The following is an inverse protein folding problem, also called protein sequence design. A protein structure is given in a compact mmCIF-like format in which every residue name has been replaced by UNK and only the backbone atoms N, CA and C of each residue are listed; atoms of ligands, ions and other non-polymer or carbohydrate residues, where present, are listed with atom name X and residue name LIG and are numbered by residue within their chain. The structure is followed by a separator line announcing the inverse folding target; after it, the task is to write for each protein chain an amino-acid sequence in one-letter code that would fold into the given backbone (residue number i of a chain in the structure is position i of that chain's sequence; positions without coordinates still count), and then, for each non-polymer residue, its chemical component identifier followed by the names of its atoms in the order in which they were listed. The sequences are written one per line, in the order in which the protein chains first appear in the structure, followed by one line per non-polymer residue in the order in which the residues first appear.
data_IF_522259684910
#
_entry.id   IF_522259684910
#
_cell.length_a   1.000
_cell.length_b   1.000
_cell.length_c   1.000
_cell.angle_alpha   90.00
_cell.angle_beta   90.00
_cell.angle_gamma   90.00
#
_symmetry.space_group_name_H-M   'P 1'
#
loop_
_entity.id
_entity.type
_entity.pdbx_description
1 polymer ?
#
# COMPACT_ATOMS: atom_id res chain seq x y z
N UNK A 1 269.88 -36.87 -112.74
CA UNK A 1 271.06 -37.32 -112.33
C UNK A 1 271.08 -37.98 -111.11
N UNK A 2 271.83 -38.94 -110.87
CA UNK A 2 272.85 -39.66 -112.16
C UNK A 2 273.12 -40.99 -111.28
N UNK A 3 274.10 -41.64 -112.34
CA UNK A 3 274.47 -43.38 -111.60
C UNK A 3 273.57 -43.65 -111.36
N UNK A 4 274.01 -45.52 -111.91
CA UNK A 4 275.22 -46.09 -112.59
C UNK A 4 276.35 -46.46 -111.67
N UNK A 5 276.00 -47.16 -110.53
CA UNK A 5 277.46 -48.12 -109.84
C UNK A 5 277.23 -49.37 -110.49
N UNK A 6 278.07 -50.57 -110.22
CA UNK A 6 278.45 -51.63 -110.78
C UNK A 6 277.53 -53.00 -110.51
N UNK A 7 277.15 -54.31 -111.51
CA UNK A 7 276.73 -55.34 -111.37
C UNK A 7 277.56 -56.00 -109.96
N UNK A 8 276.68 -56.62 -109.06
CA UNK A 8 277.79 -57.94 -108.28
C UNK A 8 276.20 -58.67 -108.19
N UNK A 9 277.16 -59.85 -109.10
CA UNK A 9 275.82 -61.15 -108.46
C UNK A 9 276.14 -61.46 -106.87
N UNK A 10 274.70 -61.47 -105.75
CA UNK A 10 275.15 -62.19 -104.82
C UNK A 10 273.99 -63.45 -105.08
N UNK A 11 274.51 -64.06 -103.81
CA UNK A 11 274.13 -65.68 -103.77
C UNK A 11 272.75 -65.98 -103.98
N UNK A 12 272.08 -66.77 -104.45
CA UNK A 12 270.35 -67.05 -104.04
C UNK A 12 269.64 -67.48 -102.82
N UNK A 13 270.30 -67.21 -101.95
CA UNK A 13 269.72 -67.34 -100.44
C UNK A 13 269.00 -65.51 -100.38
N UNK A 14 269.85 -64.33 -100.74
CA UNK A 14 269.02 -63.60 -100.40
C UNK A 14 267.60 -63.41 -100.99
N UNK A 15 267.53 -63.65 -102.20
CA UNK A 15 265.88 -64.08 -103.02
C UNK A 15 265.26 -64.43 -102.13
N UNK A 16 265.50 -65.52 -101.91
CA UNK A 16 264.96 -66.45 -100.96
C UNK A 16 264.28 -66.01 -99.72
N UNK A 17 265.38 -64.87 -98.72
CA UNK A 17 265.25 -64.60 -97.80
C UNK A 17 264.00 -62.90 -97.90
N UNK A 18 264.36 -62.31 -99.13
CA UNK A 18 263.16 -61.19 -99.38
C UNK A 18 262.00 -61.98 -99.50
N UNK A 19 261.50 -62.74 -100.40
CA UNK A 19 260.18 -63.54 -99.86
C UNK A 19 259.77 -63.69 -98.98
N UNK A 20 260.72 -64.57 -98.35
CA UNK A 20 260.18 -65.02 -96.90
C UNK A 20 259.71 -63.90 -96.37
N UNK A 21 260.91 -62.44 -96.08
CA UNK A 21 260.03 -61.28 -94.95
C UNK A 21 258.69 -61.18 -95.49
N UNK A 22 258.77 -61.07 -96.93
CA UNK A 22 257.21 -60.43 -97.82
C UNK A 22 256.26 -61.30 -97.52
N UNK A 23 256.79 -62.40 -97.40
CA UNK A 23 255.18 -63.47 -96.79
C UNK A 23 254.99 -63.01 -95.34
N UNK A 24 255.75 -63.04 -94.32
CA UNK A 24 255.63 -62.44 -92.62
C UNK A 24 254.84 -61.60 -92.74
N UNK A 25 255.18 -60.39 -93.71
CA UNK A 25 255.09 -59.18 -93.19
C UNK A 25 253.42 -58.91 -93.75
N UNK A 26 253.14 -59.47 -95.08
CA UNK A 26 251.89 -59.48 -95.62
C UNK A 26 251.00 -60.19 -94.70
N UNK A 27 250.95 -61.51 -93.69
CA UNK A 27 250.71 -62.34 -92.74
C UNK A 27 250.30 -61.28 -91.29
N UNK A 28 251.30 -60.58 -91.36
CA UNK A 28 250.71 -59.53 -90.30
C UNK A 28 250.02 -58.46 -90.00
N UNK A 29 250.47 -57.99 -91.59
CA UNK A 29 248.90 -56.91 -91.97
C UNK A 29 247.63 -57.57 -92.50
N UNK A 30 247.14 -58.47 -92.52
CA UNK A 30 246.34 -59.84 -92.66
C UNK A 30 245.49 -59.90 -90.85
N UNK A 31 246.43 -60.30 -90.05
CA UNK A 31 245.84 -60.62 -88.58
C UNK A 31 245.53 -59.52 -88.30
N UNK A 32 246.15 -57.95 -88.21
CA UNK A 32 245.86 -56.64 -87.75
C UNK A 32 244.60 -56.30 -88.32
N UNK A 33 243.90 -56.55 -89.58
CA UNK A 33 242.46 -56.11 -90.03
C UNK A 33 241.55 -57.13 -89.53
N UNK A 34 242.18 -58.54 -89.37
CA UNK A 34 241.17 -59.06 -88.81
C UNK A 34 240.81 -58.40 -87.10
N UNK A 35 241.89 -58.44 -86.80
CA UNK A 35 241.51 -57.93 -85.21
C UNK A 35 240.88 -56.43 -84.95
N UNK A 36 240.90 -55.40 -85.92
CA UNK A 36 240.04 -54.61 -86.28
C UNK A 36 238.74 -54.77 -86.10
N UNK A 37 238.26 -55.60 -87.17
CA UNK A 37 236.93 -55.87 -87.89
C UNK A 37 236.12 -56.65 -86.54
N UNK A 38 237.05 -57.72 -85.95
CA UNK A 38 236.32 -58.17 -84.31
C UNK A 38 236.28 -57.07 -83.37
N UNK A 39 237.34 -55.87 -83.09
CA UNK A 39 236.91 -55.36 -82.71
C UNK A 39 235.81 -54.38 -82.89
N UNK A 40 235.16 -54.01 -83.85
CA UNK A 40 233.85 -53.48 -84.47
C UNK A 40 233.19 -54.05 -84.57
N UNK A 41 232.60 -55.57 -84.27
CA UNK A 41 231.68 -56.40 -84.45
C UNK A 41 231.23 -56.34 -83.20
N UNK A 42 232.45 -56.75 -82.01
CA UNK A 42 231.99 -56.48 -80.72
C UNK A 42 231.42 -54.96 -80.33
N UNK A 43 232.07 -53.96 -80.15
CA UNK A 43 231.08 -52.95 -80.33
C UNK A 43 229.90 -52.75 -80.79
N UNK A 44 229.70 -53.26 -81.98
CA UNK A 44 228.16 -53.62 -82.57
C UNK A 44 227.41 -54.14 -81.74
N UNK A 45 227.71 -55.27 -81.07
CA UNK A 45 226.99 -56.25 -80.01
C UNK A 45 226.92 -55.49 -78.79
N UNK A 46 227.55 -54.95 -78.24
CA UNK A 46 227.09 -54.13 -77.30
C UNK A 46 226.66 -53.26 -77.08
N UNK A 47 226.33 -52.71 -78.49
CA UNK A 47 225.46 -51.35 -78.57
C UNK A 47 224.44 -52.17 -78.65
N UNK A 48 223.96 -53.16 -79.55
CA UNK A 48 222.36 -53.61 -79.52
C UNK A 48 221.89 -54.22 -78.05
N UNK A 49 222.90 -54.59 -77.10
CA UNK A 49 222.60 -55.32 -75.87
C UNK A 49 221.97 -54.50 -75.26
N UNK A 50 222.74 -53.10 -75.32
CA UNK A 50 222.49 -51.77 -74.32
C UNK A 50 220.86 -51.19 -75.50
N UNK A 51 220.29 -51.65 -76.39
CA UNK A 51 219.39 -51.06 -77.01
C UNK A 51 217.92 -51.95 -76.14
N UNK A 52 218.61 -53.25 -76.64
CA UNK A 52 217.40 -54.36 -75.96
C UNK A 52 216.94 -54.55 -74.32
N UNK A 53 217.92 -54.11 -73.94
CA UNK A 53 217.50 -53.20 -72.23
C UNK A 53 217.10 -52.99 -72.17
N UNK A 54 217.09 -51.60 -72.89
CA UNK A 54 215.73 -50.54 -72.50
C UNK A 54 214.41 -51.04 -72.90
N UNK A 55 214.36 -51.80 -74.50
CA UNK A 55 213.29 -51.74 -74.36
C UNK A 55 212.35 -53.05 -73.62
N UNK A 56 213.21 -53.70 -73.06
CA UNK A 56 212.59 -54.33 -71.66
C UNK A 56 212.29 -53.62 -70.98
N UNK A 57 212.63 -52.79 -70.01
CA UNK A 57 212.65 -51.91 -69.23
C UNK A 57 211.22 -51.13 -69.52
N UNK A 58 210.93 -50.73 -70.41
CA UNK A 58 209.82 -49.63 -71.06
C UNK A 58 209.05 -50.34 -71.41
N UNK A 59 208.31 -51.95 -71.74
CA UNK A 59 207.62 -52.87 -71.52
C UNK A 59 207.40 -53.09 -70.08
N UNK A 60 208.06 -53.47 -69.18
CA UNK A 60 208.00 -54.02 -68.13
C UNK A 60 207.01 -52.09 -67.75
N UNK A 61 207.49 -51.30 -67.89
CA UNK A 61 206.64 -50.15 -67.26
C UNK A 61 205.37 -49.92 -67.76
N UNK A 62 205.32 -50.36 -68.80
CA UNK A 62 203.91 -50.15 -69.70
C UNK A 62 203.01 -51.30 -69.09
N UNK A 63 203.09 -52.29 -68.15
CA UNK A 63 202.78 -53.21 -68.24
C UNK A 63 202.29 -53.48 -67.16
N UNK A 64 203.10 -52.95 -66.06
CA UNK A 64 203.09 -52.56 -64.64
C UNK A 64 202.38 -51.23 -64.51
N UNK A 65 202.23 -50.10 -65.22
CA UNK A 65 201.34 -48.44 -65.12
C UNK A 65 199.61 -49.04 -65.38
N UNK A 66 199.74 -50.22 -67.05
CA UNK A 66 198.80 -50.53 -67.38
C UNK A 66 198.06 -51.48 -66.62
N UNK A 67 198.20 -52.50 -65.26
CA UNK A 67 197.74 -53.49 -64.46
C UNK A 67 197.47 -52.45 -63.06
N UNK A 68 198.15 -51.50 -62.95
CA UNK A 68 197.70 -50.72 -61.79
C UNK A 68 196.67 -49.56 -62.25
N UNK A 69 196.12 -49.26 -62.99
CA UNK A 69 195.21 -48.39 -63.98
C UNK A 69 193.95 -49.32 -63.83
N UNK A 70 193.79 -50.22 -64.21
CA UNK A 70 193.31 -51.76 -64.23
C UNK A 70 192.55 -51.96 -63.23
N UNK A 71 193.69 -52.19 -61.71
CA UNK A 71 193.19 -52.24 -60.46
C UNK A 71 192.34 -51.51 -60.24
N UNK A 72 192.44 -50.11 -60.21
CA UNK A 72 191.66 -48.69 -60.31
C UNK A 72 190.38 -49.09 -60.26
N UNK A 73 190.50 -48.63 -61.70
CA UNK A 73 189.01 -48.66 -62.63
C UNK A 73 187.66 -49.98 -62.10
N UNK A 74 188.61 -51.35 -62.28
CA UNK A 74 187.67 -52.22 -61.44
C UNK A 74 187.47 -52.12 -59.63
N UNK A 75 188.33 -51.68 -58.68
CA UNK A 75 188.23 -51.09 -57.72
C UNK A 75 186.87 -50.09 -57.58
N UNK A 76 187.03 -48.99 -58.44
CA UNK A 76 185.42 -48.07 -58.77
C UNK A 76 184.87 -49.00 -59.04
N UNK A 77 184.62 -49.40 -60.19
CA UNK A 77 183.56 -49.92 -60.38
C UNK A 77 183.37 -50.86 -59.37
N UNK A 78 183.37 -51.54 -58.57
CA UNK A 78 183.28 -52.38 -57.22
C UNK A 78 182.34 -51.62 -56.74
N UNK A 79 183.10 -49.91 -56.18
CA UNK A 79 182.33 -49.27 -55.03
C UNK A 79 181.13 -48.54 -55.68
N UNK A 80 181.16 -48.48 -56.75
CA UNK A 80 180.13 -48.11 -57.82
C UNK A 80 179.09 -48.73 -57.66
N UNK A 81 179.48 -49.80 -57.68
CA UNK A 81 178.18 -51.22 -57.71
C UNK A 81 177.73 -51.18 -56.67
N UNK A 82 178.50 -51.40 -55.55
CA UNK A 82 178.01 -51.81 -54.13
C UNK A 82 177.20 -50.36 -53.75
N UNK A 83 177.23 -49.10 -54.00
CA UNK A 83 176.65 -48.25 -54.01
C UNK A 83 175.36 -47.99 -54.24
N UNK A 84 175.15 -48.42 -56.03
CA UNK A 84 173.72 -48.45 -56.42
C UNK A 84 172.92 -49.81 -55.97
N UNK A 85 173.68 -50.59 -55.54
CA UNK A 85 172.81 -51.63 -54.72
C UNK A 85 172.39 -50.99 -53.05
N UNK A 86 172.94 -50.62 -52.54
CA UNK A 86 172.81 -49.78 -50.94
C UNK A 86 171.64 -48.37 -51.34
N UNK A 87 171.76 -47.95 -52.75
CA UNK A 87 170.18 -47.02 -52.88
C UNK A 87 169.32 -47.93 -53.86
N UNK A 88 169.36 -49.12 -54.15
CA UNK A 88 167.98 -49.83 -54.86
C UNK A 88 167.80 -50.69 -53.47
N UNK A 89 168.23 -50.79 -52.25
CA UNK A 89 168.10 -51.64 -51.09
C UNK A 89 167.28 -50.22 -50.15
N UNK A 90 167.48 -49.22 -50.48
CA UNK A 90 166.80 -47.96 -49.80
C UNK A 90 165.80 -47.06 -50.50
N UNK A 91 165.38 -47.67 -51.63
CA UNK A 91 164.11 -47.50 -52.41
C UNK A 91 163.32 -49.05 -52.62
N UNK A 92 163.93 -49.87 -52.03
CA UNK A 92 163.05 -51.38 -52.05
C UNK A 92 162.17 -51.01 -50.64
N UNK A 93 163.23 -50.41 -49.76
CA UNK A 93 162.86 -50.06 -48.05
C UNK A 93 161.60 -49.21 -48.56
N UNK A 94 162.02 -47.88 -48.78
CA UNK A 94 160.76 -46.89 -48.85
C UNK A 94 159.40 -47.30 -49.66
N UNK A 95 159.21 -47.82 -50.63
CA UNK A 95 158.61 -48.48 -51.30
C UNK A 95 157.37 -49.12 -50.58
N UNK A 96 158.21 -50.01 -50.03
CA UNK A 96 157.52 -51.30 -48.60
C UNK A 96 156.95 -50.64 -47.58
N UNK A 97 157.65 -49.36 -47.26
CA UNK A 97 157.09 -48.31 -46.24
C UNK A 97 156.17 -47.29 -46.69
N UNK A 98 156.17 -46.88 -47.91
CA UNK A 98 154.82 -46.59 -48.73
C UNK A 98 153.67 -47.07 -48.75
N UNK A 99 154.20 -48.51 -49.27
CA UNK A 99 153.06 -49.57 -48.96
C UNK A 99 152.11 -50.19 -47.62
N UNK A 100 152.93 -50.00 -47.09
CA UNK A 100 152.33 -49.98 -45.72
C UNK A 100 151.40 -48.54 -45.23
N UNK A 101 152.26 -47.67 -45.46
CA UNK A 101 151.36 -46.51 -45.21
C UNK A 101 150.40 -46.14 -46.09
N UNK A 102 149.62 -46.77 -47.61
CA UNK A 102 148.78 -46.45 -48.13
C UNK A 102 147.70 -47.75 -47.39
N UNK A 103 148.01 -48.88 -47.23
CA UNK A 103 147.39 -49.96 -46.56
C UNK A 103 146.51 -49.06 -45.05
N UNK A 104 147.61 -48.51 -44.08
CA UNK A 104 147.31 -47.96 -42.86
C UNK A 104 145.72 -47.11 -43.53
N UNK A 105 146.61 -46.19 -44.16
CA UNK A 105 145.50 -44.64 -44.25
C UNK A 105 144.30 -45.20 -45.54
N UNK A 106 143.76 -46.26 -46.23
CA UNK A 106 143.03 -47.30 -46.35
C UNK A 106 142.00 -47.78 -45.10
N UNK A 107 142.64 -47.95 -44.29
CA UNK A 107 142.15 -48.66 -43.19
C UNK A 107 141.56 -47.59 -42.17
N UNK A 108 142.17 -46.36 -41.96
CA UNK A 108 141.88 -45.15 -41.52
C UNK A 108 140.45 -44.70 -41.72
N UNK A 109 141.02 -44.86 -43.00
CA UNK A 109 139.43 -44.12 -43.95
C UNK A 109 138.60 -45.29 -43.88
N UNK A 110 138.48 -45.79 -43.74
CA UNK A 110 137.12 -47.14 -43.94
C UNK A 110 136.74 -46.78 -41.83
N UNK A 111 137.59 -46.72 -41.25
CA UNK A 111 137.18 -46.62 -39.89
C UNK A 111 136.51 -45.13 -39.76
N UNK A 112 137.45 -44.13 -40.14
CA UNK A 112 136.29 -42.61 -40.47
C UNK A 112 135.27 -42.56 -40.76
N UNK A 113 135.09 -43.88 -41.90
CA UNK A 113 133.34 -44.01 -42.37
C UNK A 113 132.38 -44.49 -41.52
N UNK A 114 133.22 -45.51 -41.36
CA UNK A 114 132.15 -46.36 -40.47
C UNK A 114 131.46 -45.45 -39.00
N UNK A 115 132.62 -44.55 -38.50
CA UNK A 115 132.35 -43.51 -36.92
C UNK A 115 131.84 -42.64 -37.72
N UNK A 116 131.62 -42.06 -38.42
CA UNK A 116 131.00 -41.10 -39.71
C UNK A 116 129.25 -42.11 -39.42
N UNK A 117 129.02 -42.93 -40.22
CA UNK A 117 127.69 -43.24 -39.80
C UNK A 117 126.98 -44.14 -38.58
N UNK A 118 127.89 -44.26 -37.44
CA UNK A 118 127.46 -44.64 -35.95
C UNK A 118 127.16 -43.41 -35.15
N UNK A 119 127.99 -42.43 -35.72
CA UNK A 119 127.72 -41.02 -34.96
C UNK A 119 126.43 -40.21 -35.52
N UNK A 120 126.12 -40.60 -37.07
CA UNK A 120 125.07 -40.30 -37.46
C UNK A 120 123.73 -40.72 -37.21
N UNK A 121 123.56 -42.30 -37.04
CA UNK A 121 123.08 -43.37 -36.31
C UNK A 121 122.71 -42.87 -34.32
N UNK A 122 123.64 -42.62 -33.94
CA UNK A 122 123.33 -41.64 -32.63
C UNK A 122 123.02 -40.19 -32.81
N UNK A 123 122.92 -39.75 -33.61
CA UNK A 123 122.38 -38.22 -33.85
C UNK A 123 120.72 -38.53 -34.12
N UNK A 124 120.51 -39.51 -34.92
CA UNK A 124 118.75 -39.72 -35.26
C UNK A 124 118.40 -40.38 -33.85
N UNK A 125 119.21 -41.25 -33.81
CA UNK A 125 118.43 -41.71 -32.41
C UNK A 125 117.66 -40.60 -30.94
N UNK A 126 119.22 -39.77 -30.83
CA UNK A 126 119.08 -38.47 -30.18
C UNK A 126 117.59 -37.86 -30.41
N UNK A 127 117.29 -37.45 -31.82
CA UNK A 127 116.41 -36.86 -31.87
C UNK A 127 115.17 -37.82 -31.89
N UNK A 128 115.62 -38.85 -32.18
CA UNK A 128 113.96 -40.12 -32.18
C UNK A 128 113.47 -39.96 -30.49
N UNK A 129 114.68 -39.56 -29.53
CA UNK A 129 114.28 -40.05 -28.37
C UNK A 129 113.35 -38.64 -27.72
N UNK A 130 114.29 -37.66 -28.29
CA UNK A 130 113.62 -35.81 -28.18
C UNK A 130 112.11 -35.83 -28.65
N UNK A 131 112.32 -36.28 -29.83
CA UNK A 131 110.78 -36.36 -30.19
C UNK A 131 109.61 -37.73 -29.39
N UNK A 132 110.01 -38.58 -28.78
CA UNK A 132 109.76 -39.22 -27.78
C UNK A 132 109.14 -38.46 -26.71
N UNK A 133 110.24 -38.24 -26.30
CA UNK A 133 109.88 -36.74 -24.94
C UNK A 133 108.73 -36.27 -25.04
N UNK A 134 108.93 -35.27 -26.21
CA UNK A 134 107.94 -34.28 -26.62
C UNK A 134 106.25 -35.11 -26.78
N UNK A 135 106.25 -36.34 -27.15
CA UNK A 135 104.77 -36.55 -27.80
C UNK A 135 104.16 -37.47 -25.90
N UNK A 136 105.73 -38.05 -25.35
CA UNK A 136 105.22 -38.18 -23.56
C UNK A 136 104.81 -36.84 -22.89
N UNK A 137 104.97 -36.01 -23.02
CA UNK A 137 104.89 -34.31 -22.39
C UNK A 137 103.34 -34.02 -22.86
N UNK A 138 103.44 -33.88 -24.50
CA UNK A 138 101.90 -33.99 -25.00
C UNK A 138 100.65 -35.11 -24.19
N UNK A 139 100.84 -36.03 -24.41
CA UNK A 139 100.08 -36.87 -24.09
C UNK A 139 99.78 -37.06 -22.15
N UNK A 140 100.77 -36.64 -21.22
CA UNK A 140 100.92 -36.25 -19.87
C UNK A 140 99.94 -35.36 -19.71
N UNK A 141 100.11 -33.91 -20.47
CA UNK A 141 99.29 -32.94 -20.65
C UNK A 141 97.92 -33.03 -20.82
N UNK A 142 97.74 -34.18 -22.05
CA UNK A 142 96.38 -34.18 -22.19
C UNK A 142 95.77 -35.45 -21.40
N UNK A 143 96.25 -35.93 -20.76
CA UNK A 143 96.38 -37.18 -19.39
C UNK A 143 95.45 -36.45 -18.09
N UNK A 144 96.17 -35.02 -17.63
CA UNK A 144 95.86 -34.01 -17.14
C UNK A 144 94.22 -33.39 -17.18
N UNK A 145 94.69 -33.33 -18.68
CA UNK A 145 93.10 -32.22 -18.67
C UNK A 145 91.54 -33.87 -18.56
N UNK A 146 91.97 -34.78 -19.25
CA UNK A 146 91.52 -35.84 -19.39
C UNK A 146 90.73 -35.92 -17.06
N UNK A 147 91.86 -36.24 -16.87
CA UNK A 147 91.73 -35.90 -15.02
C UNK A 147 90.75 -35.22 -14.57
N UNK A 148 90.71 -33.52 -15.46
CA UNK A 148 90.14 -32.78 -14.90
C UNK A 148 88.56 -32.72 -15.15
N UNK A 149 88.15 -33.06 -16.17
CA UNK A 149 87.22 -33.45 -16.92
C UNK A 149 86.39 -34.34 -16.54
N UNK A 150 87.04 -35.66 -15.75
CA UNK A 150 86.60 -36.93 -14.41
C UNK A 150 86.29 -36.17 -13.70
N UNK A 151 86.84 -35.31 -13.10
CA UNK A 151 86.40 -34.72 -11.88
C UNK A 151 85.23 -33.82 -11.79
N UNK A 152 85.29 -32.82 -12.89
CA UNK A 152 83.88 -32.08 -13.14
C UNK A 152 82.69 -33.06 -13.50
N UNK A 153 83.20 -33.97 -14.46
CA UNK A 153 81.88 -34.76 -14.52
C UNK A 153 81.06 -35.36 -13.05
N UNK A 154 82.41 -36.21 -12.32
CA UNK A 154 81.85 -36.43 -10.53
C UNK A 154 81.58 -35.61 -10.17
N UNK A 155 81.75 -34.20 -10.32
CA UNK A 155 80.60 -33.06 -9.31
C UNK A 155 79.28 -33.20 -10.41
N UNK A 156 78.96 -32.47 -11.23
CA UNK A 156 78.28 -32.78 -12.20
C UNK A 156 77.06 -34.58 -11.70
N UNK A 157 77.47 -35.33 -11.51
CA UNK A 157 77.01 -36.51 -11.26
C UNK A 157 76.10 -36.03 -9.81
N UNK A 158 77.10 -35.89 -8.89
CA UNK A 158 76.59 -35.77 -7.34
C UNK A 158 75.55 -34.47 -7.46
N UNK A 159 75.69 -33.43 -8.17
CA UNK A 159 74.77 -32.25 -8.37
C UNK A 159 73.25 -32.65 -8.59
N UNK A 160 73.58 -33.66 -10.02
CA UNK A 160 72.06 -34.29 -10.73
C UNK A 160 71.64 -35.54 -9.70
N UNK A 161 72.59 -36.13 -8.84
CA UNK A 161 72.16 -37.02 -8.02
C UNK A 161 71.32 -36.54 -6.66
N UNK A 162 71.71 -35.18 -6.51
CA UNK A 162 70.99 -34.21 -5.49
C UNK A 162 69.95 -33.23 -5.57
N UNK A 163 69.86 -33.48 -6.82
CA UNK A 163 68.32 -33.03 -7.27
C UNK A 163 67.23 -33.62 -7.85
N UNK A 164 68.00 -34.94 -8.19
CA UNK A 164 66.72 -36.28 -8.27
C UNK A 164 66.58 -36.50 -6.52
N UNK A 165 67.11 -36.25 -5.26
CA UNK A 165 66.58 -36.50 -4.33
C UNK A 165 65.40 -35.26 -3.54
N UNK A 166 65.94 -34.01 -3.80
CA UNK A 166 65.14 -33.16 -3.52
C UNK A 166 63.75 -33.73 -4.61
N UNK A 167 63.90 -33.54 -5.92
CA UNK A 167 62.68 -33.99 -6.53
C UNK A 167 61.49 -35.51 -5.90
N UNK A 168 62.51 -35.93 -5.27
CA UNK A 168 61.86 -37.47 -4.87
C UNK A 168 61.40 -36.73 -3.43
N UNK A 169 61.33 -36.44 -2.71
CA UNK A 169 61.31 -35.63 -1.77
C UNK A 169 59.85 -34.81 -2.10
N UNK A 170 60.02 -34.12 -2.61
CA UNK A 170 58.70 -32.83 -3.54
C UNK A 170 58.04 -33.62 -3.72
N UNK A 171 58.14 -34.42 -4.90
CA UNK A 171 56.76 -35.88 -4.88
C UNK A 171 56.26 -36.26 -4.00
N UNK A 172 56.72 -37.15 -3.03
CA UNK A 172 56.20 -37.88 -2.02
C UNK A 172 55.47 -36.46 -1.20
N UNK A 173 56.15 -35.48 -1.08
CA UNK A 173 55.18 -34.61 -0.41
C UNK A 173 54.03 -33.66 -0.90
N UNK A 174 53.90 -33.99 -2.60
CA UNK A 174 52.89 -33.73 -3.18
C UNK A 174 51.74 -34.73 -3.18
N UNK A 175 52.28 -36.31 -3.45
CA UNK A 175 51.39 -37.26 -3.17
C UNK A 175 50.91 -37.03 -2.14
N UNK A 176 51.31 -36.97 -0.95
CA UNK A 176 50.88 -36.75 0.43
C UNK A 176 50.13 -35.62 0.88
N UNK A 177 49.58 -34.59 0.09
CA UNK A 177 49.21 -33.96 -0.11
C UNK A 177 47.68 -33.63 -1.29
N UNK A 178 47.88 -34.58 -2.22
CA UNK A 178 46.84 -34.84 -3.46
C UNK A 178 46.04 -35.88 -2.58
N UNK A 179 46.39 -37.12 -1.43
CA UNK A 179 46.40 -37.96 -0.84
C UNK A 179 45.26 -37.34 0.47
N UNK A 180 45.55 -36.27 1.50
CA UNK A 180 44.84 -35.68 2.09
C UNK A 180 43.58 -34.96 1.70
N UNK A 181 43.74 -34.14 0.00
CA UNK A 181 42.58 -33.46 -0.94
C UNK A 181 41.74 -34.30 -1.45
N UNK A 182 42.17 -35.69 -1.24
CA UNK A 182 41.41 -36.69 -1.89
C UNK A 182 40.45 -37.19 -0.70
N UNK A 183 41.04 -37.26 0.19
CA UNK A 183 39.96 -37.99 2.19
C UNK A 183 39.03 -36.55 2.58
N UNK A 184 39.28 -34.51 1.64
CA UNK A 184 38.53 -34.38 2.07
C UNK A 184 37.92 -34.50 0.84
N UNK A 185 38.20 -34.12 -0.75
CA UNK A 185 37.17 -34.48 -0.99
C UNK A 185 35.89 -35.48 -0.97
N UNK A 186 36.10 -36.65 -0.50
CA UNK A 186 34.98 -37.85 -0.24
C UNK A 186 34.40 -37.28 1.27
N UNK A 187 35.41 -36.86 2.26
CA UNK A 187 34.32 -36.05 3.21
C UNK A 187 33.21 -35.29 2.69
N UNK A 188 33.37 -34.33 1.43
CA UNK A 188 32.52 -33.26 1.47
C UNK A 188 31.47 -34.16 0.73
N UNK A 189 32.10 -35.11 -0.29
CA UNK A 189 30.80 -35.93 -1.32
C UNK A 189 29.98 -36.52 0.07
N UNK A 190 30.39 -37.33 1.31
CA UNK A 190 29.35 -37.92 2.34
C UNK A 190 28.74 -36.79 2.77
N UNK A 191 29.02 -35.70 3.07
CA UNK A 191 28.06 -34.40 3.58
C UNK A 191 26.87 -33.89 2.61
N UNK A 192 27.47 -34.05 1.45
CA UNK A 192 26.50 -33.58 0.27
C UNK A 192 25.46 -34.90 0.01
N UNK A 193 25.89 -35.77 -0.11
CA UNK A 193 24.68 -37.35 0.20
C UNK A 193 24.05 -37.45 1.61
N UNK A 194 24.42 -37.12 2.46
CA UNK A 194 23.76 -36.36 3.83
C UNK A 194 22.84 -35.31 3.60
N UNK A 195 22.79 -34.56 2.78
CA UNK A 195 22.23 -33.41 2.90
C UNK A 195 21.30 -33.56 2.05
N UNK A 196 21.02 -34.29 0.70
CA UNK A 196 20.58 -34.63 -0.51
C UNK A 196 19.14 -35.72 0.25
N UNK A 197 19.48 -36.27 0.89
CA UNK A 197 18.76 -37.51 1.54
C UNK A 197 18.20 -36.85 2.41
N UNK A 198 18.47 -36.11 3.40
CA UNK A 198 17.81 -34.53 4.38
C UNK A 198 16.36 -33.82 3.67
N UNK A 199 17.15 -33.79 2.59
CA UNK A 199 16.15 -32.55 1.93
C UNK A 199 15.00 -33.84 0.89
N UNK A 200 15.34 -34.64 0.23
CA UNK A 200 14.59 -35.45 -0.17
C UNK A 200 13.42 -36.32 0.63
N UNK A 201 14.07 -36.40 2.15
CA UNK A 201 13.34 -36.66 2.99
C UNK A 201 11.94 -35.50 3.33
N UNK A 202 12.24 -34.39 4.11
CA UNK A 202 11.90 -32.81 3.91
C UNK A 202 10.64 -32.89 2.63
N UNK A 203 11.39 -33.23 1.34
CA UNK A 203 10.31 -32.96 0.42
C UNK A 203 9.20 -33.94 0.08
N UNK A 204 9.51 -35.01 0.53
CA UNK A 204 8.25 -35.91 0.81
C UNK A 204 7.29 -35.77 1.83
N UNK A 205 8.19 -35.25 3.36
CA UNK A 205 7.72 -34.95 4.04
C UNK A 205 6.56 -33.74 3.62
N UNK A 206 6.78 -32.68 3.53
CA UNK A 206 6.35 -31.80 2.29
C UNK A 206 5.03 -31.80 1.36
N UNK A 207 5.45 -33.08 0.86
CA UNK A 207 4.69 -33.84 -0.53
C UNK A 207 3.13 -34.44 0.21
N UNK A 208 3.41 -35.36 2.04
CA UNK A 208 2.50 -35.98 2.22
C UNK A 208 1.65 -34.80 3.15
N UNK A 209 2.40 -33.61 3.76
CA UNK A 209 1.58 -32.53 4.45
C UNK A 209 0.62 -31.61 3.14
N UNK A 210 1.20 -31.71 2.14
CA UNK A 210 0.38 -30.80 0.86
C UNK A 210 -0.91 -31.84 0.43
N UNK A 211 -0.61 -33.49 0.63
CA UNK A 211 -1.70 -34.29 0.55
C UNK A 211 -2.54 -34.04 1.40
N UNK A 212 -2.20 -34.07 2.71
CA UNK A 212 -2.87 -34.08 3.74
C UNK A 212 -4.06 -32.66 3.73
N UNK A 213 -3.45 -31.15 3.29
CA UNK A 213 -3.90 -30.10 3.16
C UNK A 213 -5.11 -30.43 2.28
N UNK A 214 -4.66 -31.19 1.01
CA UNK A 214 -5.33 -31.46 -0.14
C UNK A 214 -6.71 -32.45 0.60
N UNK A 215 -6.79 -33.14 1.05
CA UNK A 215 -7.38 -34.05 1.87
C UNK A 215 -8.49 -33.35 2.97
N UNK A 216 -8.11 -32.42 3.15
CA UNK A 216 -9.59 -31.57 4.10
C UNK A 216 -9.85 -30.45 3.20
N UNK A 217 -10.93 -31.75 2.11
CA UNK A 217 -11.98 -31.28 1.40
C UNK A 217 -13.12 -31.12 2.35
N UNK A 218 -13.43 -31.79 3.69
CA UNK A 218 -13.88 -31.29 4.62
C UNK A 218 -14.45 -29.87 4.73
N UNK A 219 -13.61 -29.20 4.87
CA UNK A 219 -13.53 -27.25 4.83
C UNK A 219 -13.98 -27.06 3.66
N UNK A 220 -13.79 -27.57 2.32
CA UNK A 220 -14.59 -27.41 1.36
C UNK A 220 -15.92 -27.34 1.49
N UNK A 221 -16.36 -28.63 1.99
CA UNK A 221 -17.75 -29.33 1.95
C UNK A 221 -18.49 -28.89 3.37
N UNK A 222 -17.88 -28.57 4.35
CA UNK A 222 -18.08 -27.65 5.59
C UNK A 222 -18.60 -26.17 4.81
N UNK A 223 -17.75 -25.75 4.12
CA UNK A 223 -18.02 -24.49 3.82
C UNK A 223 -19.28 -24.20 2.28
N UNK A 224 -18.84 -25.72 1.60
CA UNK A 224 -20.46 -25.81 1.12
C UNK A 224 -21.85 -25.97 2.10
N UNK A 225 -21.41 -26.70 2.83
CA UNK A 225 -22.90 -26.49 3.77
C UNK A 225 -23.12 -25.57 4.36
N UNK A 226 -21.99 -24.99 4.94
CA UNK A 226 -22.12 -23.64 5.92
C UNK A 226 -22.86 -22.34 4.85
N UNK A 227 -22.48 -22.06 3.21
CA UNK A 227 -23.11 -21.42 1.99
C UNK A 227 -24.41 -21.68 1.87
N UNK A 228 -24.89 -22.96 2.27
CA UNK A 228 -26.30 -23.78 1.92
C UNK A 228 -26.92 -23.61 2.83
N UNK A 229 -26.71 -23.80 4.32
CA UNK A 229 -27.42 -23.60 5.49
C UNK A 229 -27.99 -22.22 5.37
N UNK A 230 -26.72 -21.42 5.23
CA UNK A 230 -26.87 -19.39 5.32
C UNK A 230 -28.07 -19.32 4.28
N UNK A 231 -27.55 -19.57 2.84
CA UNK A 231 -28.59 -19.27 2.01
C UNK A 231 -29.97 -19.58 2.02
N UNK A 232 -30.25 -20.96 2.27
CA UNK A 232 -31.41 -21.42 3.00
C UNK A 232 -32.31 -20.87 4.37
N UNK A 233 -31.61 -19.89 5.37
CA UNK A 233 -31.84 -19.29 6.27
C UNK A 233 -31.73 -17.58 6.19
N UNK A 234 -31.26 -17.37 5.23
CA UNK A 234 -31.83 -16.19 4.49
C UNK A 234 -33.32 -16.31 3.69
N UNK A 235 -33.31 -16.77 2.58
CA UNK A 235 -34.88 -17.26 2.19
C UNK A 235 -35.83 -17.27 2.68
N UNK A 236 -35.42 -18.33 4.01
CA UNK A 236 -36.49 -18.89 5.50
C UNK A 236 -36.79 -16.64 6.08
N UNK A 237 -36.02 -16.69 6.27
CA UNK A 237 -35.66 -15.06 6.85
C UNK A 237 -36.81 -14.03 5.76
N UNK A 238 -36.15 -14.09 4.54
CA UNK A 238 -36.80 -13.07 3.75
C UNK A 238 -38.49 -13.47 3.39
N UNK A 239 -38.71 -14.60 3.77
CA UNK A 239 -40.20 -15.02 3.95
C UNK A 239 -40.82 -14.37 5.14
N UNK A 240 -40.13 -14.84 6.00
CA UNK A 240 -40.86 -14.32 7.09
C UNK A 240 -41.00 -12.69 7.37
N UNK A 241 -39.79 -12.30 7.04
CA UNK A 241 -40.12 -11.01 6.46
C UNK A 241 -40.87 -10.06 6.03
N UNK A 242 -41.46 -10.72 4.43
CA UNK A 242 -42.55 -10.28 3.60
C UNK A 242 -44.26 -10.84 4.53
N UNK A 243 -44.11 -11.78 5.41
CA UNK A 243 -45.05 -12.41 6.24
C UNK A 243 -45.67 -11.13 7.01
N UNK A 244 -44.21 -10.79 7.62
CA UNK A 244 -44.81 -9.88 8.28
C UNK A 244 -44.43 -8.49 7.93
N UNK A 245 -44.38 -7.78 6.89
CA UNK A 245 -44.57 -6.67 6.24
C UNK A 245 -46.62 -7.02 5.78
N UNK A 246 -46.81 -8.14 5.13
CA UNK A 246 -47.87 -8.57 4.92
C UNK A 246 -49.11 -8.23 6.11
N UNK A 247 -48.57 -8.44 7.03
CA UNK A 247 -49.40 -8.50 8.61
C UNK A 247 -49.42 -7.22 9.02
N UNK A 248 -48.38 -6.77 8.90
CA UNK A 248 -48.21 -4.78 9.27
C UNK A 248 -48.95 -4.18 8.30
N UNK A 249 -48.75 -4.34 7.14
CA UNK A 249 -49.87 -3.54 6.10
C UNK A 249 -51.43 -3.70 5.99
N UNK A 250 -51.73 -5.12 6.75
CA UNK A 250 -52.89 -5.41 7.31
C UNK A 250 -53.72 -4.50 8.46
N UNK A 251 -52.79 -4.37 9.59
CA UNK A 251 -53.07 -3.78 10.25
C UNK A 251 -52.97 -2.08 10.39
N UNK A 252 -52.20 -1.61 9.62
CA UNK A 252 -52.03 -0.07 8.94
C UNK A 252 -52.99 -0.12 8.56
N UNK A 253 -54.20 -0.35 7.62
CA UNK A 253 -55.66 -0.49 6.95
C UNK A 253 -56.34 -0.78 8.27
N UNK A 254 -56.54 -1.76 9.22
CA UNK A 254 -57.67 -1.61 10.27
C UNK A 254 -57.66 -0.77 10.95
N UNK A 255 -56.22 -0.32 11.51
CA UNK A 255 -56.01 1.30 12.01
C UNK A 255 -56.41 2.62 11.43
N UNK A 256 -56.64 2.55 10.32
CA UNK A 256 -57.12 3.87 9.53
C UNK A 256 -58.49 3.65 9.13
N UNK A 257 -59.18 2.29 8.84
CA UNK A 257 -60.32 2.15 9.47
C UNK A 257 -61.36 2.35 10.33
N UNK A 258 -60.37 2.36 11.52
CA UNK A 258 -60.83 2.33 12.67
C UNK A 258 -60.34 3.71 13.26
N UNK A 259 -58.93 4.49 12.69
CA UNK A 259 -59.48 5.91 12.39
C UNK A 259 -60.43 6.47 11.79
N UNK A 260 -61.13 6.47 10.40
CA UNK A 260 -62.24 6.63 9.99
C UNK A 260 -63.51 6.33 10.94
N UNK A 261 -63.42 5.03 11.30
CA UNK A 261 -64.82 5.06 12.05
C UNK A 261 -65.01 6.16 13.95
N UNK A 262 -63.59 6.23 14.10
CA UNK A 262 -63.81 7.28 15.39
C UNK A 262 -63.38 8.48 15.20
N UNK A 263 -63.25 9.11 13.77
CA UNK A 263 -63.84 10.38 13.01
C UNK A 263 -65.23 10.46 13.09
N UNK A 264 -65.76 9.49 12.56
CA UNK A 264 -66.95 9.82 12.23
C UNK A 264 -68.08 9.42 13.44
N UNK A 265 -67.68 8.58 14.44
CA UNK A 265 -68.27 8.26 15.58
C UNK A 265 -67.89 9.44 16.61
N UNK A 266 -66.79 10.77 16.32
CA UNK A 266 -66.81 11.90 17.08
C UNK A 266 -67.21 12.38 16.29
N UNK A 267 -67.81 12.76 15.24
CA UNK A 267 -69.11 13.82 14.22
C UNK A 267 -70.13 13.35 15.16
N UNK A 268 -70.48 12.08 14.94
CA UNK A 268 -72.03 12.02 15.16
C UNK A 268 -72.11 12.23 16.74
N UNK A 269 -71.43 11.98 18.13
CA UNK A 269 -70.70 12.68 19.36
C UNK A 269 -71.06 14.12 19.31
N UNK A 270 -70.58 14.89 18.04
CA UNK A 270 -70.62 16.36 18.36
C UNK A 270 -71.93 16.75 17.77
N UNK A 271 -72.54 16.01 16.63
CA UNK A 271 -74.16 16.03 16.43
C UNK A 271 -74.86 15.73 17.57
N UNK A 272 -74.58 14.73 18.52
CA UNK A 272 -75.46 14.05 19.60
C UNK A 272 -75.15 15.44 20.66
N UNK A 273 -74.48 15.88 20.62
CA UNK A 273 -73.98 17.13 21.68
C UNK A 273 -74.52 18.13 20.97
N UNK A 274 -74.70 18.60 20.26
CA UNK A 274 -75.35 19.63 19.60
C UNK A 274 -76.80 19.40 20.19
N UNK A 275 -77.44 18.19 19.23
CA UNK A 275 -78.74 18.14 19.67
C UNK A 275 -79.12 18.40 21.62
N UNK A 276 -78.29 17.51 22.14
CA UNK A 276 -78.71 17.84 23.66
C UNK A 276 -78.63 19.24 23.92
N UNK A 277 -77.91 19.99 23.44
CA UNK A 277 -77.40 21.41 23.89
C UNK A 277 -79.01 22.03 23.11
N UNK A 278 -79.76 21.30 21.80
CA UNK A 278 -80.64 22.34 21.19
C UNK A 278 -82.05 21.66 21.88
N UNK A 279 -81.97 20.71 22.35
CA UNK A 279 -83.25 19.71 23.56
C UNK A 279 -83.19 20.61 25.18
N UNK A 280 -81.45 21.08 25.31
CA UNK A 280 -81.58 21.53 26.55
C UNK A 280 -82.58 22.96 26.41
N UNK A 281 -82.09 23.72 25.39
CA UNK A 281 -82.36 24.84 24.97
C UNK A 281 -84.00 25.03 24.75
N UNK A 282 -84.61 24.18 24.64
CA UNK A 282 -86.00 23.47 23.99
C UNK A 282 -86.54 23.59 25.13
N UNK A 283 -86.21 22.38 26.22
CA UNK A 283 -86.52 22.11 27.91
C UNK A 283 -85.99 23.52 28.51
N UNK A 284 -85.30 24.30 28.32
CA UNK A 284 -85.19 25.51 29.34
C UNK A 284 -86.81 26.39 28.82
N UNK A 285 -86.99 26.68 27.53
CA UNK A 285 -87.87 27.12 27.00
C UNK A 285 -89.02 26.31 27.17
N UNK A 286 -89.76 25.18 27.18
CA UNK A 286 -90.64 24.33 27.26
C UNK A 286 -91.11 24.96 29.02
N UNK A 287 -89.65 24.51 30.12
CA UNK A 287 -89.66 25.19 31.25
C UNK A 287 -90.81 26.33 31.54
N UNK A 288 -89.91 27.69 30.66
CA UNK A 288 -89.78 29.28 31.18
C UNK A 288 -91.82 29.03 30.33
N UNK A 289 -92.46 28.40 29.35
CA UNK A 289 -93.51 28.34 29.34
C UNK A 289 -94.52 27.41 29.85
N UNK A 290 -93.90 26.12 30.41
CA UNK A 290 -94.47 25.91 31.70
C UNK A 290 -94.75 26.79 32.96
N UNK A 291 -93.61 27.61 33.50
CA UNK A 291 -94.09 28.41 34.98
C UNK A 291 -94.90 29.49 33.87
N UNK A 292 -95.12 30.00 32.98
CA UNK A 292 -95.20 30.93 32.92
C UNK A 292 -97.64 30.90 32.77
N UNK A 293 -97.41 29.63 32.60
CA UNK A 293 -98.33 28.88 32.31
C UNK A 293 -99.45 28.60 33.46
N UNK A 294 -98.16 28.13 34.46
CA UNK A 294 -98.67 27.99 35.94
C UNK A 294 -99.13 29.41 36.62
N UNK A 295 -98.22 30.57 36.02
CA UNK A 295 -98.35 31.99 36.48
C UNK A 295 -99.45 32.49 36.47
N UNK A 296 -100.02 32.42 35.10
CA UNK A 296 -101.26 32.51 34.26
C UNK A 296 -102.55 31.75 34.65
N UNK A 297 -102.20 30.45 35.16
CA UNK A 297 -103.53 29.75 35.53
C UNK A 297 -103.51 30.12 37.27
N UNK A 298 -102.67 30.17 38.04
CA UNK A 298 -102.94 30.77 39.38
C UNK A 298 -103.21 32.30 39.43
N UNK A 299 -102.84 32.94 38.20
CA UNK A 299 -103.84 34.44 38.40
C UNK A 299 -104.92 34.50 37.60
N UNK A 300 -105.48 33.64 36.82
CA UNK A 300 -107.12 32.63 36.62
C UNK A 300 -107.61 31.98 38.04
N UNK A 301 -106.67 31.31 38.67
CA UNK A 301 -107.43 30.97 39.69
C UNK A 301 -107.65 32.29 40.82
N UNK A 302 -107.03 33.30 41.24
CA UNK A 302 -107.11 34.16 42.00
C UNK A 302 -108.66 35.22 41.51
N UNK A 303 -107.91 35.35 40.00
CA UNK A 303 -109.44 36.20 39.61
C UNK A 303 -110.35 35.32 39.89
N UNK A 304 -110.31 33.65 39.37
CA UNK A 304 -111.78 33.20 39.74
C UNK A 304 -112.26 33.25 41.15
N UNK A 305 -111.17 33.23 41.84
CA UNK A 305 -111.59 33.37 43.76
C UNK A 305 -112.03 34.71 43.33
N UNK A 306 -111.36 35.83 43.29
CA UNK A 306 -112.12 37.18 43.39
C UNK A 306 -113.61 36.98 42.93
N UNK A 307 -113.43 36.43 41.69
CA UNK A 307 -115.22 36.43 41.17
C UNK A 307 -116.04 35.82 41.78
N UNK A 308 -115.60 34.59 42.19
CA UNK A 308 -116.49 33.61 43.54
C UNK A 308 -116.59 34.37 44.61
N UNK A 309 -115.96 35.36 45.19
CA UNK A 309 -116.60 35.78 46.32
C UNK A 309 -116.90 37.06 45.74
N UNK A 310 -117.08 37.58 44.47
CA UNK A 310 -117.79 38.49 44.54
C UNK A 310 -119.88 37.86 44.27
N UNK A 311 -119.61 36.98 43.52
CA UNK A 311 -120.77 36.13 43.12
C UNK A 311 -121.48 35.65 44.43
N UNK A 312 -120.79 35.48 45.53
CA UNK A 312 -120.98 35.37 46.71
C UNK A 312 -121.29 36.42 47.46
N UNK A 313 -120.98 37.81 47.87
CA UNK A 313 -121.53 38.52 47.71
C UNK A 313 -122.77 39.53 47.19
N UNK A 314 -123.02 39.09 45.96
CA UNK A 314 -123.71 38.74 44.97
C UNK A 314 -125.14 37.87 45.25
N UNK A 315 -124.95 37.14 45.80
CA UNK A 315 -125.78 35.66 45.61
C UNK A 315 -126.30 36.32 47.90
N UNK A 316 -125.32 36.86 48.51
CA UNK A 316 -125.87 37.25 49.65
C UNK A 316 -126.70 39.11 49.72
N UNK A 317 -126.22 39.62 48.84
CA UNK A 317 -127.23 40.64 48.50
C UNK A 317 -128.69 40.49 47.85
N UNK A 318 -128.92 39.61 47.25
CA UNK A 318 -129.37 39.24 46.14
C UNK A 318 -130.41 38.28 47.33
N UNK A 319 -129.83 37.48 48.20
CA UNK A 319 -130.91 36.64 49.46
C UNK A 319 -131.49 37.78 50.36
N UNK A 320 -130.33 38.72 50.82
CA UNK A 320 -130.90 39.81 51.56
C UNK A 320 -132.37 40.35 51.02
N UNK A 321 -131.95 40.81 49.59
CA UNK A 321 -133.23 41.51 48.58
C UNK A 321 -134.29 40.56 48.44
N UNK A 322 -134.01 39.34 48.14
CA UNK A 322 -135.68 38.07 48.24
C UNK A 322 -136.08 38.32 49.82
N UNK A 323 -135.41 38.44 50.71
CA UNK A 323 -136.27 38.77 51.83
C UNK A 323 -136.85 39.81 52.25
N UNK A 324 -136.49 40.34 51.54
CA UNK A 324 -136.84 42.48 52.26
C UNK A 324 -138.36 41.95 51.05
N UNK A 325 -138.16 41.76 49.81
CA UNK A 325 -139.10 41.51 48.97
C UNK A 325 -140.29 40.41 49.74
N UNK A 326 -140.13 39.30 50.40
CA UNK A 326 -140.94 38.13 51.35
C UNK A 326 -141.43 39.46 52.24
N UNK A 327 -140.46 39.75 53.19
CA UNK A 327 -141.23 40.94 54.05
C UNK A 327 -142.34 41.95 53.48
N UNK A 328 -141.74 42.49 52.32
CA UNK A 328 -142.72 43.78 51.76
C UNK A 328 -144.13 42.48 51.09
N UNK A 329 -144.18 41.50 50.58
CA UNK A 329 -144.74 40.85 50.03
C UNK A 329 -146.05 40.04 51.16
N UNK A 330 -145.84 39.45 52.39
CA UNK A 330 -146.53 39.35 53.35
C UNK A 330 -147.02 40.83 54.45
N UNK A 331 -146.72 41.73 54.22
CA UNK A 331 -147.01 43.22 54.77
C UNK A 331 -148.23 43.45 53.65
N UNK A 332 -147.66 43.42 52.64
CA UNK A 332 -148.67 43.31 51.66
C UNK A 332 -150.04 42.70 51.54
N UNK A 333 -150.16 41.68 51.79
CA UNK A 333 -150.95 40.45 51.76
C UNK A 333 -151.27 40.59 53.41
N UNK A 334 -151.12 41.10 54.58
CA UNK A 334 -151.50 41.61 55.67
C UNK A 334 -152.71 43.41 55.41
N UNK A 335 -152.35 43.93 54.61
CA UNK A 335 -152.56 45.23 54.23
C UNK A 335 -153.81 45.12 53.23
N UNK A 336 -153.68 43.79 52.21
CA UNK A 336 -154.27 43.51 51.62
C UNK A 336 -155.49 42.76 52.66
N UNK A 337 -155.44 42.21 53.47
CA UNK A 337 -156.62 41.47 54.32
C UNK A 337 -156.90 42.88 54.89
N UNK A 338 -156.40 43.64 55.97
CA UNK A 338 -156.85 44.76 56.28
C UNK A 338 -157.64 45.97 55.86
N UNK A 339 -157.59 45.90 54.01
CA UNK A 339 -158.22 46.21 52.93
C UNK A 339 -159.55 45.74 52.85
N UNK A 340 -159.27 44.01 52.85
CA UNK A 340 -160.64 43.47 52.54
C UNK A 340 -161.78 43.59 54.04
N UNK A 341 -160.68 43.47 55.36
CA UNK A 341 -161.55 43.83 56.18
C UNK A 341 -162.61 45.44 56.46
N UNK A 342 -161.53 46.44 56.08
CA UNK A 342 -162.28 47.77 55.95
C UNK A 342 -163.02 47.81 54.62
N UNK A 343 -163.44 46.97 53.65
CA UNK A 343 -164.50 47.42 52.65
C UNK A 343 -165.17 46.06 52.91
N UNK A 344 -165.28 45.16 54.05
CA UNK A 344 -166.05 44.61 54.66
C UNK A 344 -167.16 45.07 55.84
N UNK A 345 -166.13 45.68 56.45
CA UNK A 345 -167.24 47.24 57.00
C UNK A 345 -167.99 48.18 56.80
N UNK A 346 -166.94 48.28 55.82
CA UNK A 346 -167.84 49.56 54.57
C UNK A 346 -168.88 49.06 53.97
N UNK A 347 -169.03 47.96 53.17
CA UNK A 347 -169.94 47.39 52.87
C UNK A 347 -170.98 47.01 54.19
N UNK A 348 -171.15 46.17 55.39
CA UNK A 348 -171.88 46.37 56.23
C UNK A 348 -173.14 47.44 56.42
N UNK A 349 -172.15 49.05 56.77
CA UNK A 349 -172.51 50.27 56.86
C UNK A 349 -173.46 50.71 55.73
N UNK A 350 -172.49 50.51 54.40
CA UNK A 350 -173.82 50.69 52.94
C UNK A 350 -174.83 50.37 53.32
N UNK A 351 -174.98 49.15 53.91
CA UNK A 351 -176.11 48.10 54.05
C UNK A 351 -177.32 48.38 54.75
N UNK A 352 -176.43 48.72 56.44
CA UNK A 352 -177.37 49.30 57.17
C UNK A 352 -177.62 50.68 56.75
N UNK A 353 -177.09 51.56 56.33
CA UNK A 353 -177.55 53.38 55.70
C UNK A 353 -178.32 53.08 54.75
N UNK A 354 -178.48 52.10 53.36
CA UNK A 354 -179.20 51.95 52.77
C UNK A 354 -180.37 50.94 52.99
N UNK A 355 -180.64 50.39 54.50
CA UNK A 355 -181.71 50.10 54.97
C UNK A 355 -182.36 51.47 55.57
N UNK A 356 -181.88 51.61 56.59
CA UNK A 356 -182.31 52.96 56.93
C UNK A 356 -182.90 54.33 56.29
N UNK A 357 -182.26 54.68 55.54
CA UNK A 357 -182.77 55.73 54.31
C UNK A 357 -183.86 55.18 53.60
N UNK A 358 -184.56 53.94 53.67
CA UNK A 358 -185.76 53.42 53.13
C UNK A 358 -186.56 53.40 54.26
N UNK A 359 -186.72 53.56 54.95
CA UNK A 359 -187.07 53.54 56.07
C UNK A 359 -188.02 55.28 56.41
N UNK A 360 -187.23 56.08 56.35
CA UNK A 360 -186.98 57.50 56.14
C UNK A 360 -187.78 57.92 54.96
N UNK A 361 -188.00 57.30 53.88
CA UNK A 361 -188.32 57.82 52.83
C UNK A 361 -189.74 57.55 52.98
N UNK A 362 -189.98 56.57 53.59
CA UNK A 362 -191.59 55.83 53.69
C UNK A 362 -192.09 56.67 55.00
N UNK A 363 -191.76 57.37 55.54
CA UNK A 363 -192.29 58.18 56.67
C UNK A 363 -192.46 59.23 55.76
N UNK A 364 -191.45 60.24 55.15
CA UNK A 364 -191.85 61.45 55.32
C UNK A 364 -192.56 61.52 53.27
N UNK A 365 -192.99 60.42 52.87
CA UNK A 365 -194.17 60.31 52.41
C UNK A 365 -195.56 60.56 52.94
N UNK A 366 -195.73 59.90 53.94
CA UNK A 366 -197.13 59.83 55.04
C UNK A 366 -197.16 61.78 55.55
N UNK A 367 -196.11 62.29 55.93
CA UNK A 367 -196.03 63.68 56.42
C UNK A 367 -196.80 65.02 55.33
N UNK A 368 -196.03 64.86 53.79
CA UNK A 368 -196.44 65.41 53.19
C UNK A 368 -198.01 65.68 52.70
N UNK A 369 -198.63 64.29 52.38
CA UNK A 369 -199.99 64.05 52.51
C UNK A 369 -201.37 64.42 53.23
N UNK A 370 -200.58 65.07 54.51
CA UNK A 370 -201.60 65.68 55.13
C UNK A 370 -201.77 67.02 55.28
N UNK A 371 -200.18 67.77 54.56
CA UNK A 371 -200.51 69.22 55.25
C UNK A 371 -201.33 69.72 54.13
N UNK A 372 -201.64 69.42 52.82
CA UNK A 372 -202.62 69.24 51.93
C UNK A 372 -204.00 69.94 51.98
N UNK A 373 -204.64 68.79 52.65
CA UNK A 373 -206.38 69.02 52.89
C UNK A 373 -206.40 70.10 53.66
N UNK A 374 -205.09 70.52 54.74
CA UNK A 374 -205.80 72.03 55.56
C UNK A 374 -205.90 73.61 54.87
N UNK A 375 -205.40 73.68 53.46
CA UNK A 375 -205.56 74.88 53.13
C UNK A 375 -207.05 75.36 52.50
N UNK A 376 -207.68 74.07 52.06
CA UNK A 376 -209.02 73.88 51.12
C UNK A 376 -210.64 74.22 51.83
N UNK A 377 -210.25 74.41 52.96
CA UNK A 377 -211.60 74.27 53.59
C UNK A 377 -212.28 75.94 53.38
N UNK A 378 -213.66 76.02 53.29
CA UNK A 378 -214.29 77.14 53.09
C UNK A 378 -214.87 77.21 54.94
N UNK A 379 -214.84 78.90 54.48
CA UNK A 379 -215.48 79.09 55.89
C UNK A 379 -216.70 80.50 55.70
N UNK A 380 -217.22 80.36 56.71
CA UNK A 380 -218.51 81.89 56.73
C UNK A 380 -217.80 82.70 57.80
N UNK A 381 -218.24 83.73 56.78
CA UNK A 381 -218.04 84.96 58.40
C UNK A 381 -219.46 85.35 59.38
N UNK A 382 -218.71 85.26 60.45
CA UNK A 382 -220.32 85.06 61.17
C UNK A 382 -220.86 86.97 61.23
N UNK A 383 -220.37 87.93 60.41
CA UNK A 383 -220.58 88.73 60.69
C UNK A 383 -221.19 89.87 59.66
N UNK A 384 -220.52 89.12 58.34
CA UNK A 384 -221.79 89.45 57.23
C UNK A 384 -221.93 88.44 56.64
N UNK A 385 -222.10 86.92 56.74
CA UNK A 385 -222.24 86.06 56.14
C UNK A 385 -221.90 85.45 54.55
N UNK A 386 -221.02 86.53 54.17
CA UNK A 386 -220.03 86.15 52.93
C UNK A 386 -219.01 84.90 53.50
N UNK A 387 -219.13 84.20 52.21
CA UNK A 387 -218.09 83.02 52.25
C UNK A 387 -216.57 83.22 51.51
N UNK A 388 -215.80 82.91 52.56
CA UNK A 388 -214.18 82.73 52.04
C UNK A 388 -213.29 81.90 52.35
N UNK A 389 -212.65 81.41 51.14
CA UNK A 389 -210.98 80.46 51.50
C UNK A 389 -209.87 81.37 51.84
N UNK A 390 -208.74 80.60 52.60
CA UNK A 390 -207.58 80.88 53.07
C UNK A 390 -206.54 81.86 51.35
N UNK A 391 -207.45 80.99 50.22
CA UNK A 391 -206.66 81.77 49.10
C UNK A 391 -206.79 83.05 48.56
N UNK A 392 -207.89 83.46 48.54
CA UNK A 392 -208.15 85.00 48.11
C UNK A 392 -208.56 86.07 48.89
N UNK A 393 -207.65 85.88 50.13
CA UNK A 393 -208.06 87.20 51.02
C UNK A 393 -206.75 88.03 50.92
N UNK A 394 -207.30 89.61 50.82
CA UNK A 394 -206.08 90.69 50.27
C UNK A 394 -207.12 91.70 50.88
N UNK A 395 -205.69 93.27 51.31
CA UNK A 395 -205.57 94.05 52.94
C UNK A 395 -206.89 95.22 51.90
N UNK A 396 -208.27 95.00 51.26
CA UNK A 396 -209.00 96.19 50.98
C UNK A 396 -210.50 96.03 50.99
N UNK A 397 -210.84 94.26 51.34
CA UNK A 397 -212.11 93.97 51.35
C UNK A 397 -212.67 94.33 53.00
N UNK A 398 -214.20 95.17 52.54
CA UNK A 398 -214.97 95.27 53.23
C UNK A 398 -215.25 95.02 54.94
N UNK A 399 -215.27 95.72 55.60
CA UNK A 399 -213.61 95.86 55.97
C UNK A 399 -213.17 95.27 57.21
N UNK A 400 -213.62 93.92 57.43
CA UNK A 400 -213.41 93.16 58.26
C UNK A 400 -212.62 91.62 57.80
N UNK A 401 -211.59 91.93 57.00
CA UNK A 401 -211.00 91.08 56.64
C UNK A 401 -209.21 91.51 56.46
N UNK A 402 -208.84 90.29 57.00
CA UNK A 402 -207.56 90.25 58.16
C UNK A 402 -206.17 91.13 57.50
N UNK A 403 -205.60 90.69 58.73
CA UNK A 403 -203.72 91.10 59.11
C UNK A 403 -203.26 90.71 60.19
N UNK A 404 -201.96 90.68 60.43
CA UNK A 404 -201.08 91.14 61.06
C UNK A 404 -201.38 89.99 62.53
N UNK A 405 -200.47 88.55 62.35
CA UNK A 405 -199.25 88.49 62.97
C UNK A 405 -197.91 88.67 61.87
N UNK A 406 -197.29 89.54 62.80
CA UNK A 406 -195.72 90.11 62.22
C UNK A 406 -194.61 89.31 63.01
N UNK A 407 -193.99 88.54 62.30
CA UNK A 407 -192.89 88.44 62.91
C UNK A 407 -192.02 89.65 62.68
N UNK A 408 -191.61 90.12 64.10
CA UNK A 408 -190.54 91.14 64.30
C UNK A 408 -189.26 90.37 65.01
N UNK A 409 -188.37 90.66 64.47
CA UNK A 409 -186.91 90.58 64.76
C UNK A 409 -186.41 91.29 65.89
N UNK A 410 -185.67 90.41 67.12
CA UNK A 410 -185.34 90.51 67.91
C UNK A 410 -186.28 90.18 68.92
N UNK A 411 -187.90 91.02 69.50
CA UNK A 411 -188.61 89.98 70.42
C UNK A 411 -189.50 89.11 69.95
N UNK A 412 -188.48 88.16 70.40
CA UNK A 412 -189.64 86.87 70.89
C UNK A 412 -189.84 85.75 69.71
N UNK A 413 -189.85 84.10 70.13
CA UNK A 413 -190.19 83.00 68.93
C UNK A 413 -191.55 82.67 68.99
N UNK A 414 -192.22 82.83 67.71
CA UNK A 414 -194.04 82.65 67.44
C UNK A 414 -194.11 83.42 66.29
N UNK A 415 -195.33 83.12 65.82
CA UNK A 415 -196.56 84.36 65.12
C UNK A 415 -197.24 84.66 66.27
N UNK A 416 -197.49 87.43 66.74
CA UNK A 416 -198.07 88.21 67.50
C UNK A 416 -199.63 89.06 66.46
N UNK A 417 -200.80 89.03 67.51
CA UNK A 417 -201.67 89.17 66.75
C UNK A 417 -201.61 90.97 67.03
N UNK A 418 -201.67 91.69 66.13
CA UNK A 418 -201.04 93.28 66.26
C UNK A 418 -202.22 94.33 65.85
N UNK A 419 -202.95 94.54 66.68
CA UNK A 419 -204.11 95.67 66.28
C UNK A 419 -203.96 96.44 65.53
N UNK A 420 -202.41 97.57 65.53
CA UNK A 420 -202.20 99.15 65.27
C UNK A 420 -201.10 99.01 64.46
N UNK A 421 -201.31 100.03 63.14
CA UNK A 421 -199.88 100.60 62.82
C UNK A 421 -199.68 101.72 63.25
N UNK A 422 -198.85 101.55 64.73
CA UNK A 422 -197.90 102.59 65.15
C UNK A 422 -197.35 102.17 66.25
N UNK A 423 -196.67 101.89 67.23
CA UNK A 423 -195.93 102.01 68.07
C UNK A 423 -194.71 101.51 68.25
N UNK A 424 -193.53 101.94 68.78
CA UNK A 424 -191.99 101.40 69.00
C UNK A 424 -191.70 101.35 70.61
N UNK A 425 -191.13 100.00 70.60
CA UNK A 425 -191.08 99.69 72.26
C UNK A 425 -189.34 98.82 72.38
N UNK A 426 -189.19 99.12 72.69
CA UNK A 426 -188.75 99.55 74.08
C UNK A 426 -189.15 100.30 74.80
N UNK A 427 -190.17 100.03 75.50
CA UNK A 427 -190.46 101.40 76.84
C UNK A 427 -191.63 99.91 77.32
N UNK A 428 -191.00 100.61 79.11
CA UNK A 428 -191.53 98.88 80.19
C UNK A 428 -192.91 98.53 80.11
N UNK A 429 -193.73 97.16 79.75
CA UNK A 429 -194.60 97.29 80.64
C UNK A 429 -194.56 96.32 81.51
N UNK A 430 -195.34 95.89 82.42
CA UNK A 430 -195.47 95.76 84.03
C UNK A 430 -196.52 94.72 84.33
N UNK A 431 -197.06 92.95 84.94
CA UNK A 431 -198.06 92.24 85.22
C UNK A 431 -199.09 91.99 84.10
N UNK A 432 -199.32 90.73 84.53
CA UNK A 432 -200.68 90.27 84.11
C UNK A 432 -200.78 90.26 82.50
N UNK A 433 -200.71 89.35 81.82
CA UNK A 433 -201.10 88.60 80.55
C UNK A 433 -199.95 87.78 79.84
N UNK A 434 -200.34 86.97 79.14
CA UNK A 434 -201.25 86.14 78.99
C UNK A 434 -201.57 84.92 78.18
N UNK A 435 -202.66 84.14 78.08
CA UNK A 435 -202.31 82.41 77.53
C UNK A 435 -202.38 82.87 75.65
N UNK A 436 -201.89 81.94 75.13
CA UNK A 436 -202.86 81.00 74.69
C UNK A 436 -201.50 79.98 73.78
N UNK A 437 -201.92 78.46 74.08
CA UNK A 437 -202.87 77.20 74.60
C UNK A 437 -204.25 77.54 73.94
N UNK A 438 -204.56 76.25 73.37
CA UNK A 438 -203.79 74.95 73.04
C UNK A 438 -203.15 74.46 71.75
N UNK A 439 -203.04 73.24 71.63
CA UNK A 439 -202.27 72.19 72.77
C UNK A 439 -201.08 71.63 72.17
N UNK A 440 -200.43 71.12 73.07
CA UNK A 440 -199.20 70.14 72.51
C UNK A 440 -199.33 69.09 71.59
N UNK A 441 -198.83 69.29 70.74
CA UNK A 441 -197.22 68.78 69.83
C UNK A 441 -197.09 67.17 70.47
N UNK A 442 -196.99 66.84 69.18
CA UNK A 442 -196.63 66.36 67.58
C UNK A 442 -194.59 66.62 67.50
#
# INVERSE_FOLDING_TARGET
MSAVWPRKAWSVEEELLKKKNKSIEDKYQTLLSEYHELRIANAKTVAKVRELERFKEISEDIVSSSTSTRRLEEKERIELSASLQQYREKLEEAVEQICFLEKENKRLKSELTTAKLDASSSNLLLKNLDDSKMKISSNESRLQMMRIEILELKNRKADLFSQVQDLKARLTTAETLAEKKSEECRKLVLKLESVENAWDSTRSQNSRIQKEIRSVAEVADLNRELNQKSKLRSLELEKENESLHYKLKTRERTLDELRSDNADLKSEVVMLKKDIVDLQTLNKELRRLSNEHTKQEKECEQSLSMNDTEIKCLREMNAASSKRIEDLVTENSRLQHQLLDVHGDFLKKVQSDASWKREEKEKLRREVEEEIDVLKKPRVCKNCHETFTLEKNTAQSCVYHPGRYLPRQYPLEGYSWSCCAKRDISSRPCKFSGRHVEREVL
#
